data_IF_606338807673
#
_entry.id   IF_606338807673
#
_cell.length_a   1.000
_cell.length_b   1.000
_cell.length_c   1.000
_cell.angle_alpha   90.00
_cell.angle_beta   90.00
_cell.angle_gamma   90.00
#
_symmetry.space_group_name_H-M   'P 1'
#
loop_
_entity.id
_entity.type
_entity.pdbx_description
1 polymer ?
#
# COMPACT_ATOMS: atom_id res chain seq x y z
N UNK A 1 6.58 -13.51 -1.60
CA UNK A 1 5.15 -13.85 -2.23
C UNK A 1 4.60 -13.21 -1.24
N UNK A 2 4.55 -13.45 0.27
CA UNK A 2 3.81 -12.78 1.17
C UNK A 2 3.10 -11.23 0.93
N UNK A 3 3.92 -10.23 0.65
CA UNK A 3 3.96 -8.94 0.00
C UNK A 3 2.67 -8.82 -0.76
N UNK A 4 3.53 -9.70 -1.98
CA UNK A 4 2.33 -9.60 -3.26
C UNK A 4 0.99 -10.02 -2.84
N UNK A 5 0.58 -11.04 -1.88
CA UNK A 5 -0.38 -11.72 -1.00
C UNK A 5 -1.30 -10.44 -0.51
N UNK A 6 -0.98 -9.71 0.57
CA UNK A 6 -0.77 -8.54 1.20
C UNK A 6 -1.71 -7.75 0.18
N UNK A 7 -0.67 -7.35 -0.65
CA UNK A 7 -1.25 -6.09 -1.83
C UNK A 7 -2.40 -6.52 -2.67
N UNK A 8 -2.70 -7.92 -3.09
CA UNK A 8 -3.32 -8.41 -4.27
C UNK A 8 -4.91 -8.59 -3.04
N UNK A 9 -4.78 -8.99 -1.65
CA UNK A 9 -5.86 -9.23 -1.22
C UNK A 9 -6.05 -9.09 0.33
N UNK A 10 -5.29 -8.44 0.63
CA UNK A 10 -5.35 -8.05 2.23
C UNK A 10 -5.77 -6.29 2.33
N UNK A 11 -6.08 -5.64 1.04
CA UNK A 11 -6.00 -3.99 1.14
C UNK A 11 -4.97 -3.19 0.72
N UNK A 12 -4.07 -3.98 -0.04
CA UNK A 12 -3.29 -3.14 -0.47
C UNK A 12 -1.69 -2.88 0.63
N UNK A 13 -0.61 -2.50 -0.56
CA UNK A 13 0.46 -2.49 0.76
C UNK A 13 0.75 -0.69 -0.09
N UNK A 14 0.75 -0.22 1.39
CA UNK A 14 0.98 2.00 0.93
C UNK A 14 2.31 2.25 1.41
N UNK A 15 2.58 2.98 1.09
CA UNK A 15 4.04 4.43 1.29
C UNK A 15 3.33 4.29 2.96
N UNK A 16 4.19 4.72 3.94
CA UNK A 16 4.19 5.80 5.20
C UNK A 16 3.67 6.91 4.83
N UNK A 17 2.81 7.93 5.09
CA UNK A 17 2.68 9.05 5.11
C UNK A 17 3.85 10.00 5.56
N UNK A 18 3.61 11.36 4.89
CA UNK A 18 5.00 12.00 4.90
C UNK A 18 5.00 12.63 6.56
N UNK A 19 4.18 12.65 7.24
CA UNK A 19 4.26 13.17 8.94
C UNK A 19 4.89 11.78 9.87
N UNK A 20 4.41 10.46 9.08
CA UNK A 20 4.72 9.43 9.80
C UNK A 20 6.19 9.11 9.83
N UNK A 21 6.75 9.15 8.68
CA UNK A 21 8.08 9.47 8.33
C UNK A 21 8.81 10.50 8.76
N UNK A 22 8.45 11.03 9.21
CA UNK A 22 9.14 12.95 9.67
C UNK A 22 9.25 11.96 11.07
N UNK A 23 7.61 11.47 12.20
CA UNK A 23 8.02 11.46 13.43
C UNK A 23 8.70 10.37 14.20
N UNK A 24 8.82 9.11 13.24
CA UNK A 24 9.11 8.10 13.21
C UNK A 24 10.43 7.89 12.75
N UNK A 25 11.23 9.10 12.00
CA UNK A 25 12.42 9.34 11.22
C UNK A 25 12.45 7.93 10.27
N UNK A 26 11.99 7.42 9.96
CA UNK A 26 11.92 6.50 8.20
C UNK A 26 12.04 7.01 7.01
N UNK A 27 13.02 6.99 6.66
CA UNK A 27 13.73 7.53 4.98
C UNK A 27 12.80 6.76 3.95
N UNK A 28 12.14 5.75 4.12
CA UNK A 28 11.79 4.94 2.88
C UNK A 28 10.67 4.15 3.27
N UNK A 29 10.04 3.92 2.49
CA UNK A 29 8.98 3.10 2.01
C UNK A 29 8.64 1.49 3.10
N UNK A 30 7.34 1.22 3.43
CA UNK A 30 7.98 -0.42 4.36
C UNK A 30 8.20 -1.24 3.08
N UNK A 31 9.03 -2.38 3.86
CA UNK A 31 9.78 -3.66 2.79
C UNK A 31 8.62 -4.07 2.06
N UNK A 32 7.47 -4.38 2.02
CA UNK A 32 6.95 -4.84 1.31
C UNK A 32 6.60 -3.85 0.42
N UNK A 33 5.83 -2.69 0.81
CA UNK A 33 5.89 -1.55 -0.53
C UNK A 33 7.08 -1.68 -1.67
N UNK A 34 7.99 -2.02 -1.52
CA UNK A 34 8.91 -1.91 -2.52
C UNK A 34 9.34 -3.06 -2.85
N UNK A 35 9.16 -4.28 -1.99
CA UNK A 35 9.14 -5.62 -3.04
C UNK A 35 7.95 -5.64 -3.96
N UNK A 36 6.90 -5.17 -3.31
CA UNK A 36 5.34 -4.83 -4.78
C UNK A 36 6.11 -4.26 -5.45
N UNK A 37 6.38 -3.19 -5.68
CA UNK A 37 6.97 -2.21 -7.02
C UNK A 37 7.76 -2.86 -7.83
N UNK A 38 8.94 -3.86 -7.60
CA UNK A 38 10.11 -4.24 -7.69
C UNK A 38 9.47 -5.60 -8.57
N UNK A 39 8.30 -6.16 -8.14
CA UNK A 39 7.54 -7.25 -8.95
C UNK A 39 6.76 -6.47 -9.97
N UNK A 40 6.18 -5.74 -9.41
CA UNK A 40 5.50 -4.93 -10.38
C UNK A 40 6.00 -4.41 -12.15
N UNK A 41 7.05 -4.07 -11.23
CA UNK A 41 8.03 -2.90 -12.63
C UNK A 41 8.67 -4.32 -13.04
N UNK A 42 9.00 -5.53 -13.15
CA UNK A 42 9.13 -6.76 -13.60
C UNK A 42 10.68 -7.09 -13.18
N UNK A 43 11.21 -5.78 -12.48
CA UNK A 43 12.65 -5.96 -11.85
C UNK A 43 12.60 -7.21 -10.90
N UNK A 44 11.34 -7.84 -10.55
CA UNK A 44 11.56 -9.20 -9.13
C UNK A 44 10.00 -9.74 -10.06
N UNK A 45 10.37 -11.73 -9.97
CA UNK A 45 9.35 -12.39 -10.12
C UNK A 45 9.05 -13.23 -9.10
N UNK A 46 8.01 -13.83 -8.29
CA UNK A 46 7.75 -14.85 -7.76
C UNK A 46 8.07 -16.29 -8.77
N UNK A 47 9.02 -16.92 -8.29
CA UNK A 47 9.36 -18.35 -9.01
C UNK A 47 8.45 -19.56 -8.39
N UNK A 48 7.52 -19.39 -7.56
CA UNK A 48 6.54 -20.46 -7.03
C UNK A 48 5.52 -20.09 -7.96
N UNK A 49 5.21 -21.89 -8.92
CA UNK A 49 3.82 -21.86 -9.22
C UNK A 49 3.45 -22.03 -8.62
N UNK A 50 1.84 -21.33 -8.69
CA UNK A 50 0.46 -21.40 -7.83
C UNK A 50 0.29 -20.58 -6.51
N UNK A 51 1.87 -20.38 -6.41
CA UNK A 51 1.78 -19.17 -4.84
C UNK A 51 0.66 -18.37 -4.38
N UNK A 52 -0.07 -18.02 -5.37
CA UNK A 52 -1.48 -16.84 -5.12
C UNK A 52 -2.38 -17.73 -4.07
N UNK A 53 -2.88 -19.19 -5.13
CA UNK A 53 -3.66 -20.01 -4.86
C UNK A 53 -3.07 -20.60 -3.23
N UNK A 54 -1.67 -21.16 -2.94
CA UNK A 54 -1.31 -21.83 -1.75
C UNK A 54 -1.43 -20.70 -0.85
N UNK A 55 -0.90 -19.48 -1.22
CA UNK A 55 -1.51 -18.44 0.04
C UNK A 55 -2.98 -17.98 0.29
N UNK A 56 -3.65 -18.18 -0.68
CA UNK A 56 -5.36 -18.02 -0.36
C UNK A 56 -5.71 -18.93 0.28
N UNK A 57 -5.16 -20.38 0.10
CA UNK A 57 -6.04 -21.75 0.64
C UNK A 57 -5.30 -21.23 2.52
N UNK A 58 -4.07 -20.76 2.47
CA UNK A 58 -3.55 -21.01 4.43
C UNK A 58 -4.01 -19.68 4.43
N UNK A 59 -4.47 -18.67 4.20
CA UNK A 59 -4.41 -17.48 4.65
C UNK A 59 -5.73 -16.63 4.91
N UNK A 60 -6.65 -16.75 3.58
CA UNK A 60 -7.78 -16.79 3.08
C UNK A 60 -7.82 -15.14 2.87
N UNK A 61 -8.63 -14.63 1.91
CA UNK A 61 -8.68 -13.61 1.19
C UNK A 61 -10.00 -12.79 1.81
N UNK A 62 -10.16 -11.96 2.63
CA UNK A 62 -11.06 -11.14 3.39
C UNK A 62 -11.11 -10.25 2.68
N UNK A 63 -12.57 -9.96 1.75
CA UNK A 63 -12.74 -8.86 1.03
C UNK A 63 -13.16 -8.01 2.34
N UNK A 64 -12.89 -6.59 2.24
CA UNK A 64 -13.34 -5.90 3.32
C UNK A 64 -14.20 -5.17 3.53
N UNK A 65 -15.30 -6.06 4.19
CA UNK A 65 -16.58 -5.52 4.77
C UNK A 65 -16.41 -4.12 4.89
N UNK A 66 -17.55 -3.51 4.06
CA UNK A 66 -17.74 -1.79 4.21
C UNK A 66 -17.70 -1.69 5.34
N UNK A 67 -16.06 -0.93 5.76
CA UNK A 67 -16.40 -0.34 6.81
C UNK A 67 -16.34 0.91 6.62
N UNK A 68 -16.95 1.65 7.27
CA UNK A 68 -16.95 3.24 6.80
C UNK A 68 -16.37 4.14 7.11
N UNK A 69 -15.08 3.78 8.00
CA UNK A 69 -14.03 4.31 8.31
C UNK A 69 -13.32 4.45 7.47
N UNK A 70 -13.09 3.82 6.19
CA UNK A 70 -12.20 4.64 5.13
C UNK A 70 -12.34 5.84 4.67
N UNK A 71 -12.19 6.87 5.15
CA UNK A 71 -12.18 8.36 4.86
C UNK A 71 -10.59 8.12 3.75
N UNK A 72 -11.09 8.48 2.58
CA UNK A 72 -10.14 8.87 1.80
C UNK A 72 -9.86 10.31 2.20
N UNK A 73 -8.06 10.07 2.33
CA UNK A 73 -7.40 11.17 3.34
C UNK A 73 -6.95 11.99 1.77
N UNK A 74 -7.78 12.95 1.43
CA UNK A 74 -7.14 14.29 1.12
C UNK A 74 -6.29 14.44 -0.47
N UNK A 75 -7.11 14.59 -1.09
CA UNK A 75 -6.61 15.73 -2.31
C UNK A 75 -5.94 16.70 -1.55
N UNK A 76 -4.57 17.91 -2.16
CA UNK A 76 -4.34 18.83 -1.81
C UNK A 76 -4.97 20.20 -1.98
N UNK A 77 -5.59 21.00 -1.21
CA UNK A 77 -6.29 22.29 -1.13
C UNK A 77 -5.44 22.96 -1.70
N UNK A 78 -6.24 23.47 -3.04
CA UNK A 78 -5.42 24.50 -3.23
C UNK A 78 -6.08 25.53 -3.15
N UNK A 79 -5.37 26.42 -2.20
CA UNK A 79 -5.94 27.87 -1.75
C UNK A 79 -5.19 28.39 -2.81
N UNK A 80 -5.63 29.30 -3.88
CA UNK A 80 -5.56 31.01 -4.24
C UNK A 80 -5.24 31.67 -2.91
N UNK A 81 -4.23 32.00 -2.56
CA UNK A 81 -3.94 33.13 -2.02
C UNK A 81 -4.09 34.02 -2.38
N UNK A 82 -4.57 35.40 -2.53
CA UNK A 82 -4.03 37.04 -2.74
C UNK A 82 -5.37 37.76 -1.77
N UNK A 83 -4.47 38.08 -0.61
CA UNK A 83 -5.64 39.34 -0.08
C UNK A 83 -4.84 40.54 -0.84
N UNK A 84 -5.76 41.49 -1.71
CA UNK A 84 -5.23 43.09 -1.84
C UNK A 84 -6.51 43.97 -0.93
N UNK A 85 -5.74 44.89 -1.16
CA UNK A 85 -6.52 46.03 0.12
C UNK A 85 -6.83 47.09 -1.48
#
# INVERSE_FOLDING_TARGET
MICMFHDECLGGVKDYTEQFKRDFRVSGPPRCKEIVDRIRSGQDSISVSDWKASMTQRFGCHKPKDNPDQKPDQKPDQKPDQRQH
#
